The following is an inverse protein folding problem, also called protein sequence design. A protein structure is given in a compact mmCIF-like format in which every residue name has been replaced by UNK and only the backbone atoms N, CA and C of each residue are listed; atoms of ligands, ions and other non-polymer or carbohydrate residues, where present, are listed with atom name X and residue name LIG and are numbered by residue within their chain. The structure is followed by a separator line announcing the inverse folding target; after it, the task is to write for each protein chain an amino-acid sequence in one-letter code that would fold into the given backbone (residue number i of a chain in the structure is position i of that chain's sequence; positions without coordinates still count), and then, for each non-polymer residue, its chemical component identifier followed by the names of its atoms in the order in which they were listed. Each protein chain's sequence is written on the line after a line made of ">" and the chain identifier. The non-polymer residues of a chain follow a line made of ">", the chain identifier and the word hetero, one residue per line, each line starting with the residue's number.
data_IF_024624571006
#
_entry.id   IF_024624571006
#
_cell.length_a   1.000
_cell.length_b   1.000
_cell.length_c   1.000
_cell.angle_alpha   90.00
_cell.angle_beta   90.00
_cell.angle_gamma   90.00
#
_symmetry.space_group_name_H-M   'P 1'
#
loop_
_entity.id
_entity.type
_entity.pdbx_description
1 polymer ?
#
# COMPACT_ATOMS: atom_id res chain seq x y z
N UNK A 1 27.67 16.66 5.38
CA UNK A 1 28.04 14.71 4.04
C UNK A 1 26.42 15.17 3.21
N UNK A 2 26.87 15.30 1.61
CA UNK A 2 26.34 15.35 0.47
C UNK A 2 25.09 13.97 0.32
N UNK A 3 24.24 14.28 0.05
CA UNK A 3 23.04 12.69 -0.05
C UNK A 3 23.30 11.96 -1.43
N UNK A 4 23.67 11.05 -2.05
CA UNK A 4 23.26 11.23 -3.77
C UNK A 4 22.04 10.95 -3.94
N UNK A 5 21.94 12.17 -4.59
CA UNK A 5 20.50 12.55 -5.42
C UNK A 5 20.08 11.38 -5.65
N UNK A 6 20.02 10.28 -5.76
CA UNK A 6 19.66 9.00 -6.44
C UNK A 6 19.33 8.13 -4.96
N UNK A 7 19.91 8.27 -3.43
CA UNK A 7 19.56 7.56 -2.48
C UNK A 7 17.93 7.21 -2.56
N UNK A 8 17.37 6.11 -2.58
CA UNK A 8 15.92 6.13 -2.27
C UNK A 8 15.31 6.41 -1.08
N UNK A 9 14.38 6.89 -0.92
CA UNK A 9 13.57 7.55 0.51
C UNK A 9 12.17 7.13 0.73
N UNK A 10 11.64 6.70 1.87
CA UNK A 10 10.48 6.81 2.05
C UNK A 10 9.79 7.90 1.98
N UNK A 11 8.80 8.30 1.67
CA UNK A 11 7.90 9.38 1.53
C UNK A 11 6.78 9.05 2.24
N UNK A 12 6.10 8.23 2.86
CA UNK A 12 4.60 8.15 3.19
C UNK A 12 4.98 6.64 3.99
N UNK A 13 4.07 6.49 4.75
CA UNK A 13 4.00 5.21 5.53
C UNK A 13 2.49 4.84 6.25
N UNK A 14 2.02 3.74 6.00
CA UNK A 14 0.61 3.72 6.70
C UNK A 14 0.29 2.43 6.80
N UNK A 15 -0.57 2.38 8.48
CA UNK A 15 -0.92 0.59 8.57
C UNK A 15 -2.41 0.56 8.60
N UNK A 16 -2.97 0.20 8.04
CA UNK A 16 -4.70 -0.31 8.02
C UNK A 16 -4.46 -1.75 8.69
N UNK A 17 -5.47 -1.90 10.36
CA UNK A 17 -5.93 -2.64 10.80
C UNK A 17 -7.71 -3.27 10.97
N UNK A 18 -8.28 -4.13 10.37
CA UNK A 18 -9.33 -4.66 10.34
C UNK A 18 -9.69 -5.55 11.87
N UNK A 19 -10.66 -4.70 12.69
CA UNK A 19 -10.78 -5.43 14.46
C UNK A 19 -12.18 -5.84 14.24
N UNK A 20 -12.76 -6.66 13.21
CA UNK A 20 -14.19 -6.85 13.47
C UNK A 20 -14.50 -8.14 13.96
N UNK A 21 -15.04 -8.45 14.91
CA UNK A 21 -15.74 -9.92 15.43
C UNK A 21 -16.65 -10.34 14.37
N UNK A 22 -17.33 -10.10 13.30
CA UNK A 22 -17.63 -10.78 12.51
C UNK A 22 -16.68 -10.87 11.34
N UNK A 23 -16.33 -12.34 10.80
CA UNK A 23 -15.71 -12.36 9.76
C UNK A 23 -16.25 -12.04 8.54
N UNK A 24 -17.80 -12.02 8.33
CA UNK A 24 -17.89 -11.79 7.20
C UNK A 24 -18.57 -10.50 6.63
N UNK A 25 -18.50 -9.90 7.27
CA UNK A 25 -18.03 -8.05 7.20
C UNK A 25 -16.86 -7.46 7.55
N UNK A 26 -15.69 -8.76 7.51
CA UNK A 26 -14.18 -8.06 7.20
C UNK A 26 -13.73 -7.81 5.97
N UNK A 27 -12.84 -6.71 5.74
CA UNK A 27 -12.47 -6.14 4.65
C UNK A 27 -11.60 -7.36 3.83
N UNK A 28 -11.45 -7.66 2.69
CA UNK A 28 -10.92 -8.42 2.36
C UNK A 28 -9.23 -7.98 1.99
N UNK A 29 -8.28 -8.59 2.01
CA UNK A 29 -6.51 -8.61 1.88
C UNK A 29 -6.50 -7.14 0.52
N UNK A 30 -7.15 -7.18 -0.20
CA UNK A 30 -7.04 -6.11 -1.12
C UNK A 30 -7.35 -4.70 -0.73
N UNK A 31 -8.86 -4.47 -0.19
CA UNK A 31 -8.96 -3.38 0.15
C UNK A 31 -8.58 -2.78 1.20
N UNK A 32 -7.85 -3.78 2.30
CA UNK A 32 -6.61 -3.26 3.48
C UNK A 32 -5.24 -3.01 2.44
N UNK A 33 -5.26 -3.41 1.62
CA UNK A 33 -3.75 -2.82 1.05
C UNK A 33 -4.40 -1.12 0.04
N UNK A 34 -5.39 -1.82 -0.50
CA UNK A 34 -5.61 -0.19 -1.15
C UNK A 34 -6.00 1.30 -0.15
N UNK A 35 -6.87 0.81 0.94
CA UNK A 35 -6.40 1.77 2.04
C UNK A 35 -5.06 2.05 2.65
N UNK A 36 -4.24 1.27 2.91
CA UNK A 36 -3.36 1.87 3.71
C UNK A 36 -2.13 2.42 2.13
N UNK A 37 -2.35 2.33 0.84
CA UNK A 37 -1.56 2.61 0.26
C UNK A 37 -2.41 4.63 -0.02
N UNK A 38 -3.64 4.96 -0.28
CA UNK A 38 -4.08 6.21 0.48
C UNK A 38 -3.92 6.97 1.36
N UNK A 39 -4.01 6.28 2.37
CA UNK A 39 -3.38 6.51 3.66
C UNK A 39 -1.73 7.04 3.63
N UNK A 40 -0.69 6.13 3.07
CA UNK A 40 0.33 6.65 3.19
C UNK A 40 0.48 7.23 2.09
N UNK A 41 -0.08 7.48 0.92
CA UNK A 41 -0.03 9.05 -0.26
C UNK A 41 -0.16 10.32 0.92
N UNK A 42 -1.03 10.06 2.08
CA UNK A 42 -2.09 11.26 2.46
C UNK A 42 -0.97 12.02 3.41
N UNK A 43 -0.08 10.43 4.13
CA UNK A 43 0.86 10.43 5.35
C UNK A 43 2.18 11.14 4.04
N UNK A 44 2.19 11.33 2.93
CA UNK A 44 3.45 11.91 1.68
C UNK A 44 2.85 13.20 1.87
N UNK A 45 1.70 13.94 1.92
CA UNK A 45 1.17 14.74 1.61
C UNK A 45 1.28 14.57 0.42
N UNK A 46 0.84 13.59 -0.69
CA UNK A 46 1.21 13.50 -2.47
C UNK A 46 0.30 12.48 -2.77
N UNK A 47 -0.94 12.76 -2.62
CA UNK A 47 -2.39 12.22 -2.95
C UNK A 47 -2.16 11.62 -4.39
N UNK A 48 -1.68 12.32 -5.33
CA UNK A 48 -1.46 12.28 -6.49
C UNK A 48 -0.39 11.30 -7.16
N UNK A 49 0.69 10.88 -5.69
CA UNK A 49 1.55 10.14 -6.49
C UNK A 49 1.29 8.70 -7.03
N UNK A 50 -0.03 7.97 -6.26
CA UNK A 50 -0.56 6.87 -6.69
C UNK A 50 -0.59 6.35 -7.96
N UNK A 51 -1.23 7.99 -8.79
CA UNK A 51 -1.71 7.65 -10.33
C UNK A 51 -0.60 7.65 -11.41
N UNK A 52 1.09 7.92 -10.78
CA UNK A 52 2.45 7.81 -11.56
C UNK A 52 3.44 6.95 -10.59
N UNK A 53 2.71 5.62 -10.29
CA UNK A 53 3.77 4.40 -10.43
C UNK A 53 4.27 3.93 -10.77
N UNK A 54 5.39 3.88 -11.12
CA UNK A 54 5.86 2.65 -11.95
C UNK A 54 6.17 1.24 -11.32
N UNK A 55 5.89 1.03 -10.74
CA UNK A 55 5.82 -0.30 -9.95
C UNK A 55 5.04 -0.27 -8.55
N UNK A 56 4.22 -1.38 -8.15
CA UNK A 56 3.56 -1.70 -7.17
C UNK A 56 4.66 -3.18 -7.11
N UNK A 57 4.67 -3.06 -5.82
CA UNK A 57 5.82 -4.58 -4.90
C UNK A 57 4.87 -4.85 -3.45
N UNK A 58 4.47 -6.06 -3.83
CA UNK A 58 3.52 -6.52 -2.74
C UNK A 58 4.02 -7.96 -2.52
N UNK A 59 4.59 -8.21 -0.87
CA UNK A 59 5.11 -8.93 0.29
C UNK A 59 4.64 -10.38 -0.41
N UNK A 60 5.00 -11.54 -1.17
CA UNK A 60 4.08 -12.90 -1.13
C UNK A 60 4.02 -12.88 0.12
N UNK A 61 2.78 -13.49 0.29
CA UNK A 61 1.93 -14.47 1.50
C UNK A 61 1.28 -15.35 1.40
N UNK A 62 0.99 -15.74 2.60
CA UNK A 62 -0.18 -17.30 2.37
C UNK A 62 -1.54 -16.97 1.61
N UNK A 63 -2.20 -15.95 0.99
CA UNK A 63 -3.57 -15.77 0.46
C UNK A 63 -3.49 -16.45 -0.80
N UNK A 64 -5.02 -16.50 -1.28
CA UNK A 64 -5.48 -16.88 -2.44
C UNK A 64 -5.24 -16.13 -3.55
N UNK A 65 -4.56 -14.59 -3.65
CA UNK A 65 -4.60 -13.58 -4.92
C UNK A 65 -3.57 -14.50 -5.77
N UNK A 66 -3.21 -14.41 -7.15
CA UNK A 66 -2.69 -14.56 -7.91
C UNK A 66 -1.43 -13.19 -8.08
N UNK A 67 -1.75 -12.69 -8.31
CA UNK A 67 -0.50 -11.39 -8.38
C UNK A 67 -1.64 -10.29 -7.38
N UNK A 68 -1.65 -10.00 -6.34
CA UNK A 68 -1.90 -8.88 -6.01
C UNK A 68 -1.81 -7.28 -6.12
N UNK A 69 -0.24 -6.82 -6.43
CA UNK A 69 0.00 -5.88 -7.18
C UNK A 69 -0.45 -5.38 -8.26
N UNK A 70 -0.59 -6.61 -9.51
CA UNK A 70 -1.44 -6.27 -10.23
C UNK A 70 -2.78 -6.06 -10.14
N UNK A 71 -3.05 -6.78 -9.47
CA UNK A 71 -5.17 -6.23 -8.86
C UNK A 71 -5.04 -5.07 -8.03
N UNK A 72 -3.80 -3.91 -7.14
CA UNK A 72 -3.97 -2.88 -7.09
C UNK A 72 -3.71 -1.86 -8.26
N UNK A 73 -3.18 -2.06 -9.09
CA UNK A 73 -2.67 -1.11 -10.44
C UNK A 73 -3.74 -0.89 -11.25
#
# INVERSE_FOLDING_TARGET
>A
MNLNPRTPVIIGVAQVTDRISDPSCARTPLELMEDAAHSAAVDAQATQALSSLDTIAVVNGMWRYSDPGKQLA
#
